data_IF_730854209439
#
_entry.id   IF_730854209439
#
_cell.length_a   1.000
_cell.length_b   1.000
_cell.length_c   1.000
_cell.angle_alpha   90.00
_cell.angle_beta   90.00
_cell.angle_gamma   90.00
#
_symmetry.space_group_name_H-M   'P 1'
#
loop_
_entity.id
_entity.type
_entity.pdbx_description
1 polymer ?
#
# COMPACT_ATOMS: atom_id res chain seq x y z
N UNK A 1 -16.91 -2.80 12.49
CA UNK A 1 -15.79 -2.40 11.97
C UNK A 1 -15.48 -2.56 10.72
N UNK A 2 -15.23 -0.92 10.55
CA UNK A 2 -14.97 -1.11 8.59
C UNK A 2 -13.56 -1.43 8.48
N UNK A 3 -13.64 -2.85 7.71
CA UNK A 3 -11.85 -3.20 7.92
C UNK A 3 -11.67 -2.24 6.53
N UNK A 4 -10.89 -1.78 6.80
CA UNK A 4 -9.75 -1.12 6.33
C UNK A 4 -8.77 -1.18 5.39
N UNK A 5 -9.39 -1.84 4.06
CA UNK A 5 -8.26 -2.46 3.39
C UNK A 5 -7.93 -1.21 2.25
N UNK A 6 -6.34 -1.84 2.20
CA UNK A 6 -5.65 -0.49 1.34
C UNK A 6 -5.75 -1.23 0.13
N UNK A 7 -5.91 0.23 -0.79
CA UNK A 7 -6.45 0.13 -2.07
C UNK A 7 -5.21 -0.47 -3.10
N UNK A 8 -5.81 -1.16 -4.48
CA UNK A 8 -5.05 -1.64 -5.28
C UNK A 8 -4.48 -0.54 -6.17
N UNK A 9 -3.37 -0.20 -6.93
CA UNK A 9 -3.24 0.68 -7.80
C UNK A 9 -4.17 0.97 -8.82
N UNK A 10 -4.65 0.20 -9.14
CA UNK A 10 -6.00 0.06 -10.10
C UNK A 10 -7.08 1.36 -9.61
N UNK A 11 -7.57 0.67 -8.15
CA UNK A 11 -8.74 1.21 -7.52
C UNK A 11 -8.55 3.06 -7.11
N UNK A 12 -6.73 3.18 -6.67
CA UNK A 12 -6.37 4.80 -6.92
C UNK A 12 -6.66 5.78 -8.34
N UNK A 13 -6.09 4.76 -9.61
CA UNK A 13 -6.35 5.47 -10.81
C UNK A 13 -7.78 5.51 -11.11
N UNK A 14 -9.09 4.69 -10.79
CA UNK A 14 -10.08 4.44 -10.88
C UNK A 14 -10.68 6.10 -10.09
N UNK A 15 -10.26 6.51 -8.46
CA UNK A 15 -10.31 7.40 -8.96
C UNK A 15 -9.99 9.12 -8.60
N UNK A 16 -8.84 8.94 -9.24
CA UNK A 16 -8.38 9.58 -9.72
C UNK A 16 -8.40 9.52 -11.31
N UNK A 17 -9.24 10.49 -12.20
CA UNK A 17 -9.14 10.18 -13.33
C UNK A 17 -8.98 11.29 -14.08
N UNK A 18 -7.60 11.02 -14.74
CA UNK A 18 -6.97 12.49 -15.64
C UNK A 18 -8.20 12.85 -16.85
N UNK A 19 -8.49 13.71 -16.59
CA UNK A 19 -9.02 14.54 -17.81
C UNK A 19 -8.41 15.36 -18.72
N UNK A 20 -8.30 15.29 -20.36
CA UNK A 20 -7.31 15.43 -21.29
C UNK A 20 -7.94 16.75 -21.61
N UNK A 21 -9.23 17.29 -21.56
CA UNK A 21 -9.82 17.96 -22.08
C UNK A 21 -9.61 19.67 -20.69
N UNK A 22 -9.35 18.97 -19.76
CA UNK A 22 -9.47 20.06 -18.81
C UNK A 22 -7.41 19.88 -18.07
N UNK A 23 -7.07 18.75 -18.46
CA UNK A 23 -5.52 18.97 -17.85
C UNK A 23 -5.55 18.30 -16.60
N UNK A 24 -6.91 17.84 -15.87
CA UNK A 24 -6.71 18.29 -14.60
C UNK A 24 -6.64 16.40 -13.84
N UNK A 25 -6.38 16.19 -12.31
CA UNK A 25 -6.82 15.08 -12.05
C UNK A 25 -8.66 15.08 -11.25
N UNK A 26 -9.45 14.27 -11.20
CA UNK A 26 -10.60 13.74 -10.64
C UNK A 26 -10.47 14.70 -9.35
N UNK A 27 -9.31 14.33 -8.51
CA UNK A 27 -9.32 15.03 -7.13
C UNK A 27 -9.44 16.56 -7.17
N UNK A 28 -9.11 17.48 -8.02
CA UNK A 28 -8.91 18.83 -7.64
C UNK A 28 -9.85 19.21 -8.69
N UNK A 29 -10.66 18.76 -9.07
CA UNK A 29 -11.88 19.30 -10.05
C UNK A 29 -12.86 20.31 -9.89
N UNK A 30 -13.13 20.56 -8.15
CA UNK A 30 -13.27 21.70 -7.28
C UNK A 30 -13.15 23.04 -7.14
N UNK A 31 -11.47 22.88 -7.29
CA UNK A 31 -10.06 23.83 -6.86
C UNK A 31 -10.44 24.86 -8.03
N UNK A 32 -11.09 26.44 -8.56
CA UNK A 32 -10.73 27.12 -9.27
C UNK A 32 -9.35 27.67 -9.58
N UNK A 33 -8.97 27.39 -8.39
CA UNK A 33 -7.09 27.63 -8.38
C UNK A 33 -5.94 26.23 -8.79
N UNK A 34 -6.85 24.94 -9.11
CA UNK A 34 -6.11 23.61 -9.37
C UNK A 34 -4.89 24.26 -10.61
N UNK A 35 -3.75 23.60 -10.51
CA UNK A 35 -2.73 23.91 -11.41
C UNK A 35 -3.66 22.42 -12.63
N UNK A 36 -3.23 23.02 -13.73
CA UNK A 36 -2.80 22.25 -14.35
C UNK A 36 -1.81 21.54 -14.79
N UNK A 37 -2.50 19.63 -14.83
CA UNK A 37 -1.25 18.82 -14.74
C UNK A 37 -0.95 18.37 -16.03
N UNK A 38 0.27 17.52 -16.56
CA UNK A 38 0.21 16.50 -17.29
C UNK A 38 0.33 15.06 -17.00
N UNK A 39 0.18 14.45 -18.13
CA UNK A 39 -0.08 12.90 -17.79
C UNK A 39 0.79 12.20 -16.94
N UNK A 40 2.11 12.79 -17.31
CA UNK A 40 3.57 12.47 -16.55
C UNK A 40 3.27 12.87 -15.00
N UNK A 41 2.92 13.84 -14.64
CA UNK A 41 2.30 14.32 -13.01
C UNK A 41 1.43 13.61 -12.51
N UNK A 42 0.61 13.55 -13.72
CA UNK A 42 -0.27 12.68 -13.23
C UNK A 42 0.01 11.31 -12.65
N UNK A 43 0.21 10.53 -13.14
CA UNK A 43 0.44 9.31 -12.86
C UNK A 43 1.78 9.38 -11.95
N UNK A 44 2.54 10.34 -11.44
CA UNK A 44 3.20 10.35 -10.47
C UNK A 44 2.53 10.32 -9.02
N UNK A 45 1.67 11.68 -9.41
CA UNK A 45 0.49 11.73 -8.47
C UNK A 45 -0.40 10.53 -7.93
N UNK A 46 -0.52 10.05 -8.55
CA UNK A 46 -1.68 8.39 -8.03
C UNK A 46 -0.66 7.08 -7.45
N UNK A 47 0.47 7.30 -8.17
CA UNK A 47 1.71 6.35 -7.39
C UNK A 47 1.76 7.17 -6.17
N UNK A 48 1.47 8.30 -5.84
CA UNK A 48 2.19 9.11 -4.49
C UNK A 48 1.35 8.74 -3.64
N UNK A 49 -0.45 8.92 -4.18
CA UNK A 49 -1.36 8.38 -3.26
C UNK A 49 -1.84 7.04 -2.74
N UNK A 50 -1.22 6.17 -3.68
CA UNK A 50 -1.43 4.80 -3.91
C UNK A 50 -0.31 4.90 -2.16
N UNK A 51 1.05 4.97 -2.25
CA UNK A 51 2.22 4.92 -1.89
C UNK A 51 1.65 5.21 0.08
N UNK A 52 1.45 6.25 -0.34
CA UNK A 52 0.88 7.13 1.19
C UNK A 52 -0.20 5.96 1.90
N UNK A 53 -1.36 5.51 0.95
CA UNK A 53 -2.31 4.95 1.65
C UNK A 53 -1.73 3.52 2.02
N UNK A 54 -0.53 2.85 1.17
CA UNK A 54 -0.47 1.49 1.47
C UNK A 54 1.45 1.55 2.53
N UNK A 55 1.16 2.90 3.17
CA UNK A 55 2.30 3.28 3.90
C UNK A 55 1.98 2.47 5.55
N UNK A 56 2.77 1.54 6.12
CA UNK A 56 2.78 0.92 7.68
C UNK A 56 3.56 1.74 8.41
N UNK A 57 2.92 2.43 9.44
CA UNK A 57 3.89 3.48 10.29
C UNK A 57 4.18 2.88 11.59
N UNK A 58 3.00 1.85 11.75
CA UNK A 58 3.17 1.21 13.05
C UNK A 58 3.32 -0.36 13.36
N UNK A 59 3.66 -1.03 14.28
CA UNK A 59 3.65 -2.38 14.34
C UNK A 59 2.20 -3.01 14.66
N UNK A 60 1.30 -2.38 15.20
CA UNK A 60 0.11 -2.53 15.38
C UNK A 60 -0.34 -3.13 13.83
N UNK A 61 -0.50 -2.19 12.88
CA UNK A 61 -0.73 -2.33 11.59
C UNK A 61 -0.20 -3.14 10.61
N UNK A 62 0.75 -4.07 11.06
CA UNK A 62 1.61 -4.76 10.51
C UNK A 62 0.81 -6.12 11.35
N UNK A 63 0.64 -6.37 12.39
CA UNK A 63 0.16 -7.32 12.93
C UNK A 63 -1.58 -7.57 12.32
N UNK A 64 -2.20 -6.41 11.95
CA UNK A 64 -3.25 -6.59 11.22
C UNK A 64 -3.23 -7.12 10.03
N UNK A 65 -2.18 -7.38 9.21
CA UNK A 65 -1.97 -7.96 8.06
C UNK A 65 -2.26 -9.48 7.79
N UNK A 66 -3.13 -9.71 6.75
CA UNK A 66 -3.35 -11.27 6.79
C UNK A 66 -1.75 -11.70 5.88
N UNK A 67 -2.07 -13.25 6.10
CA UNK A 67 -1.12 -14.05 6.17
C UNK A 67 -1.21 -13.65 4.68
N UNK A 68 0.43 -14.19 4.07
CA UNK A 68 0.59 -13.66 2.85
C UNK A 68 0.67 -12.03 1.85
N UNK A 69 0.31 -11.25 2.90
CA UNK A 69 0.77 -9.76 2.65
C UNK A 69 2.08 -10.17 2.41
N UNK A 70 3.07 -8.63 2.03
CA UNK A 70 4.35 -8.33 1.79
C UNK A 70 5.03 -7.35 1.75
N UNK A 71 5.68 -6.70 2.39
CA UNK A 71 6.07 -5.47 2.36
C UNK A 71 6.91 -5.63 2.04
N UNK A 72 7.92 -3.76 2.10
CA UNK A 72 9.03 -3.45 1.62
C UNK A 72 9.68 -2.48 2.86
N UNK A 73 10.63 -2.66 3.16
CA UNK A 73 11.30 -1.56 4.38
C UNK A 73 12.58 -1.90 4.06
N UNK A 74 13.36 -0.06 4.43
CA UNK A 74 15.13 -0.42 4.43
C UNK A 74 15.16 -1.37 3.53
N UNK A 75 14.90 -1.57 1.98
CA UNK A 75 15.40 -1.96 1.03
C UNK A 75 15.59 -4.04 1.04
N UNK A 76 14.90 -4.45 2.19
CA UNK A 76 14.11 -4.90 2.47
C UNK A 76 13.21 -5.49 2.03
N UNK A 77 12.40 -7.12 1.35
CA UNK A 77 11.42 -7.38 1.11
C UNK A 77 11.11 -8.55 2.22
N UNK A 78 9.99 -8.61 2.90
CA UNK A 78 9.62 -9.36 3.80
C UNK A 78 8.02 -10.11 3.52
N UNK A 79 7.59 -10.85 3.41
CA UNK A 79 6.54 -12.24 3.41
C UNK A 79 5.94 -12.02 4.74
N UNK A 80 4.97 -12.02 5.05
CA UNK A 80 3.58 -12.73 6.05
C UNK A 80 3.47 -13.95 6.18
N UNK A 81 4.23 -15.06 7.04
CA UNK A 81 3.79 -16.24 7.44
C UNK A 81 3.17 -16.66 8.71
N UNK A 82 2.34 -17.56 8.74
CA UNK A 82 1.40 -18.30 9.61
C UNK A 82 2.70 -18.75 10.71
N UNK A 83 2.05 -18.12 11.96
CA UNK A 83 3.07 -18.36 13.46
C UNK A 83 2.10 -19.37 13.74
N UNK A 84 2.41 -20.75 14.31
CA UNK A 84 1.48 -21.43 15.16
C UNK A 84 2.00 -21.46 16.49
N UNK A 85 0.90 -20.58 16.94
CA UNK A 85 0.45 -20.94 18.06
C UNK A 85 0.47 -19.38 18.75
N UNK A 86 0.40 -18.49 17.96
CA UNK A 86 -0.47 -16.98 17.81
C UNK A 86 -0.30 -15.94 17.17
N UNK A 87 -1.60 -15.52 17.41
CA UNK A 87 -2.67 -14.64 16.26
C UNK A 87 -1.87 -14.07 15.20
N UNK A 88 -0.24 -13.03 15.87
CA UNK A 88 0.19 -12.44 14.97
C UNK A 88 1.03 -13.32 13.77
N UNK A 89 1.13 -12.61 12.62
CA UNK A 89 1.69 -13.44 11.39
C UNK A 89 3.15 -13.10 11.72
N UNK A 90 4.10 -14.22 11.90
CA UNK A 90 5.69 -13.89 11.57
C UNK A 90 6.21 -13.18 10.31
N UNK A 91 7.16 -12.54 10.35
CA UNK A 91 7.99 -11.68 8.76
C UNK A 91 9.20 -12.63 8.66
N UNK A 92 8.91 -12.62 7.44
CA UNK A 92 10.44 -13.28 6.44
C UNK A 92 10.76 -12.79 5.19
N UNK A 93 11.96 -12.16 6.02
CA UNK A 93 13.01 -11.97 4.39
C UNK A 93 13.00 -12.28 3.55
N UNK A 94 12.92 -12.27 2.38
CA UNK A 94 12.91 -13.18 1.18
C UNK A 94 14.38 -13.31 0.91
N UNK A 95 14.50 -14.76 0.74
CA UNK A 95 15.64 -15.48 1.15
C UNK A 95 16.28 -15.43 2.95
N UNK A 96 15.70 -15.17 3.31
CA UNK A 96 16.37 -15.25 4.88
C UNK A 96 15.40 -16.99 5.38
N UNK A 97 15.88 -17.62 6.18
CA UNK A 97 15.28 -18.50 7.13
C UNK A 97 14.34 -18.07 9.08
N UNK A 98 15.45 -16.85 8.85
CA UNK A 98 14.83 -16.20 10.33
C UNK A 98 13.13 -15.66 10.36
N UNK A 99 12.89 -15.76 11.26
CA UNK A 99 11.32 -15.36 11.63
C UNK A 99 11.52 -13.92 12.45
N UNK A 100 10.76 -13.26 12.14
CA UNK A 100 10.63 -11.65 12.38
C UNK A 100 9.43 -11.55 12.89
N UNK A 101 9.08 -11.12 14.26
CA UNK A 101 8.17 -9.84 15.24
C UNK A 101 8.09 -8.92 13.79
N UNK A 102 6.19 -8.21 13.91
CA UNK A 102 6.10 -7.02 13.88
C UNK A 102 6.95 -5.79 14.80
N UNK A 103 7.74 -6.11 16.04
CA UNK A 103 8.23 -4.88 16.51
C UNK A 103 9.79 -4.93 16.30
N UNK A 104 10.02 -6.10 15.19
CA UNK A 104 11.69 -6.06 14.80
C UNK A 104 12.12 -5.78 13.23
N UNK A 105 10.55 -5.12 12.74
CA UNK A 105 10.58 -4.82 11.33
C UNK A 105 10.85 -3.05 11.45
N UNK A 106 11.68 -2.48 10.71
CA UNK A 106 12.03 -1.28 10.31
C UNK A 106 10.82 -0.64 10.28
N UNK A 107 10.52 0.04 10.93
CA UNK A 107 9.08 1.34 9.97
C UNK A 107 9.88 2.75 9.37
N UNK A 108 9.10 3.58 8.39
CA UNK A 108 7.69 2.88 8.12
C UNK A 108 8.06 1.83 7.07
N UNK A 109 7.55 0.82 6.92
CA UNK A 109 7.22 -0.06 5.46
C UNK A 109 6.11 0.35 4.46
N UNK A 110 6.48 0.19 3.04
CA UNK A 110 5.57 -0.36 2.42
C UNK A 110 4.71 -1.24 1.70
N UNK A 111 3.24 -1.82 2.10
CA UNK A 111 3.00 -2.64 1.29
C UNK A 111 2.98 -2.77 -0.02
N UNK A 112 3.64 -3.81 -0.81
CA UNK A 112 3.90 -3.83 -1.79
C UNK A 112 2.63 -4.91 -2.37
N UNK A 113 2.29 -6.03 -1.37
CA UNK A 113 1.34 -7.15 -1.97
C UNK A 113 0.26 -7.20 -1.19
N UNK A 114 -0.75 -7.28 -1.43
CA UNK A 114 -2.16 -8.04 0.09
C UNK A 114 -2.55 -8.89 -0.91
N UNK A 115 -2.98 -10.34 0.00
CA UNK A 115 -3.62 -11.61 -0.92
C UNK A 115 -4.66 -11.04 -1.29
N UNK A 116 -6.00 -10.58 -0.81
CA UNK A 116 -7.31 -10.05 -0.99
C UNK A 116 -7.14 -9.50 -2.41
N UNK A 117 -5.82 -8.63 -2.89
CA UNK A 117 -5.80 -7.77 -3.94
C UNK A 117 -6.15 -8.63 -5.29
N UNK A 118 -5.63 -10.21 -5.43
CA UNK A 118 -5.87 -10.87 -6.10
C UNK A 118 -7.41 -11.52 -6.18
N UNK A 119 -8.42 -10.90 -5.39
CA UNK A 119 -9.95 -11.55 -5.62
C UNK A 119 -10.75 -10.78 -6.37
N UNK A 120 -10.64 -9.88 -6.84
CA UNK A 120 -11.01 -8.46 -7.47
C UNK A 120 -11.55 -9.01 -8.48
N UNK A 121 -11.33 -10.20 -9.12
CA UNK A 121 -12.13 -10.69 -10.54
C UNK A 121 -13.16 -11.55 -10.67
#
# INVERSE_FOLDING_TARGET
MVEHRQPTLAQVVEQHVYSPNTYLCSCSRDDDDAPTISFTEWAVHVAAVWREACTITTAGQLDALPTGAVIRTAGVVYASEPRTGVQANAWVAIGDRYRHCSDEILLPALLIHHPDWSRDE
#
